data_IF_699557442903
#
_entry.id   IF_699557442903
#
_cell.length_a   1.000
_cell.length_b   1.000
_cell.length_c   1.000
_cell.angle_alpha   90.00
_cell.angle_beta   90.00
_cell.angle_gamma   90.00
#
_symmetry.space_group_name_H-M   'P 1'
#
loop_
_entity.id
_entity.type
_entity.pdbx_description
1 polymer ?
#
# COMPACT_ATOMS: atom_id res chain seq x y z
N UNK A 1 -19.79 -13.16 1.78
CA UNK A 1 -18.65 -13.65 1.59
C UNK A 1 -18.19 -15.05 0.03
N UNK A 2 -17.89 -14.90 -0.66
CA UNK A 2 -17.33 -15.61 -1.55
C UNK A 2 -16.18 -16.45 -1.54
N UNK A 3 -16.32 -17.66 -2.11
CA UNK A 3 -15.30 -18.75 -2.13
C UNK A 3 -14.38 -18.67 -2.92
N UNK A 4 -13.39 -19.01 -2.81
CA UNK A 4 -12.08 -19.68 -4.02
C UNK A 4 -12.93 -20.12 -4.93
N UNK A 5 -12.31 -19.99 -6.49
CA UNK A 5 -13.32 -20.53 -7.79
C UNK A 5 -14.12 -19.94 -8.01
N UNK A 6 -15.45 -18.72 -7.00
CA UNK A 6 -16.09 -17.96 -7.62
C UNK A 6 -16.05 -16.44 -8.10
N UNK A 7 -15.10 -16.24 -8.35
CA UNK A 7 -14.25 -15.00 -8.55
C UNK A 7 -15.29 -14.74 -10.38
N UNK A 8 -15.32 -13.82 -10.45
CA UNK A 8 -16.40 -12.82 -11.41
C UNK A 8 -15.29 -11.52 -12.20
N UNK A 9 -15.32 -10.77 -11.62
CA UNK A 9 -14.45 -9.24 -11.82
C UNK A 9 -12.76 -10.06 -12.10
N UNK A 10 -11.69 -9.28 -12.87
CA UNK A 10 -10.71 -9.18 -13.13
C UNK A 10 -9.89 -9.29 -11.96
N UNK A 11 -10.10 -8.41 -10.54
CA UNK A 11 -9.67 -8.26 -9.48
C UNK A 11 -10.15 -9.48 -8.56
N UNK A 12 -11.17 -10.04 -8.51
CA UNK A 12 -11.31 -11.38 -8.28
C UNK A 12 -10.39 -11.97 -8.36
N UNK A 13 -10.42 -12.12 -9.91
CA UNK A 13 -9.26 -13.41 -10.49
C UNK A 13 -7.98 -13.54 -9.70
N UNK A 14 -7.37 -12.03 -10.08
CA UNK A 14 -6.09 -11.53 -9.62
C UNK A 14 -5.91 -12.05 -7.74
N UNK A 15 -6.84 -11.78 -7.01
CA UNK A 15 -7.09 -12.08 -5.91
C UNK A 15 -6.61 -13.54 -6.03
N UNK A 16 -7.72 -14.76 -6.48
CA UNK A 16 -7.52 -15.92 -6.22
C UNK A 16 -6.34 -16.71 -6.86
N UNK A 17 -5.60 -16.19 -7.71
CA UNK A 17 -4.32 -16.17 -8.39
C UNK A 17 -3.12 -16.27 -7.20
N UNK A 18 -3.50 -14.82 -6.50
CA UNK A 18 -2.68 -14.84 -5.62
C UNK A 18 -2.39 -15.78 -4.39
N UNK A 19 -3.66 -15.91 -4.02
CA UNK A 19 -4.75 -17.07 -3.02
C UNK A 19 -3.65 -18.15 -3.22
N UNK A 20 -3.91 -18.74 -4.51
CA UNK A 20 -3.51 -20.18 -4.99
C UNK A 20 -1.82 -20.56 -5.13
N UNK A 21 -1.59 -19.22 -4.75
CA UNK A 21 0.17 -19.37 -4.57
C UNK A 21 0.65 -19.62 -3.00
N UNK A 22 -0.02 -19.91 -2.69
CA UNK A 22 0.57 -19.24 -1.17
C UNK A 22 0.11 -21.49 -0.45
N UNK A 23 1.33 -22.09 -0.73
CA UNK A 23 1.38 -23.45 -0.88
C UNK A 23 0.59 -24.28 0.38
N UNK A 24 0.76 -23.56 1.82
CA UNK A 24 0.29 -23.99 2.67
C UNK A 24 -1.52 -23.97 2.65
N UNK A 25 -2.15 -23.23 2.00
CA UNK A 25 -3.46 -23.09 1.90
C UNK A 25 -3.77 -24.08 0.71
N UNK A 26 -3.25 -25.11 0.07
CA UNK A 26 -3.54 -25.91 -0.73
C UNK A 26 -4.55 -27.02 -0.59
N UNK A 27 -5.49 -26.81 -1.15
CA UNK A 27 -6.74 -28.13 -0.19
C UNK A 27 -7.66 -27.66 0.57
N UNK A 28 -6.80 -26.38 1.35
CA UNK A 28 -8.00 -25.90 2.44
C UNK A 28 -9.11 -25.08 1.46
N UNK A 29 -10.28 -24.76 2.00
CA UNK A 29 -11.77 -23.84 1.94
C UNK A 29 -11.26 -22.59 2.60
N UNK A 30 -10.92 -21.73 1.03
CA UNK A 30 -10.83 -20.14 1.38
C UNK A 30 -12.03 -19.11 0.91
N UNK A 31 -12.65 -18.50 2.05
CA UNK A 31 -13.85 -17.67 1.95
C UNK A 31 -13.21 -16.18 1.71
N UNK A 32 -13.75 -15.27 0.58
CA UNK A 32 -12.80 -13.89 0.68
C UNK A 32 -14.44 -12.75 0.21
N UNK A 33 -13.99 -11.60 0.82
CA UNK A 33 -15.15 -10.41 0.41
C UNK A 33 -13.98 -9.09 0.91
N UNK A 34 -14.24 -8.24 -0.42
CA UNK A 34 -13.81 -7.06 -0.84
C UNK A 34 -13.75 -6.05 0.55
N UNK A 35 -13.08 -5.55 1.14
CA UNK A 35 -12.90 -4.22 1.85
C UNK A 35 -13.11 -2.89 1.43
N UNK A 36 -13.71 -2.19 1.89
CA UNK A 36 -13.78 -0.75 1.47
C UNK A 36 -12.91 -0.14 1.64
N UNK A 37 -12.87 0.71 0.76
CA UNK A 37 -11.68 1.75 0.66
C UNK A 37 -10.01 1.07 0.06
N UNK A 38 -9.32 2.28 -0.42
CA UNK A 38 -8.33 2.17 -1.05
C UNK A 38 -8.84 2.27 -2.99
N UNK A 39 -7.99 3.79 -3.44
CA UNK A 39 -8.34 4.09 -4.47
C UNK A 39 -7.63 3.35 -5.65
N UNK A 40 -5.99 3.11 -5.55
CA UNK A 40 -4.92 2.53 -6.18
C UNK A 40 -4.71 1.10 -6.18
N UNK A 41 -5.52 0.19 -5.58
CA UNK A 41 -5.41 -1.10 -5.07
C UNK A 41 -6.83 -1.51 -4.09
N UNK A 42 -7.20 -3.13 -4.70
CA UNK A 42 -8.10 -3.56 -4.51
C UNK A 42 -7.85 -4.01 -2.75
N UNK A 43 -8.74 -4.41 -1.88
CA UNK A 43 -8.52 -4.82 -0.87
C UNK A 43 -9.17 -6.01 -0.55
N UNK A 44 -8.70 -7.13 0.01
CA UNK A 44 -9.87 -8.04 0.12
C UNK A 44 -9.28 -8.99 1.98
N UNK A 45 -10.85 -8.88 2.81
CA UNK A 45 -10.66 -10.24 3.86
C UNK A 45 -10.64 -11.29 3.43
N UNK A 46 -9.66 -12.34 3.75
CA UNK A 46 -9.74 -13.72 2.83
C UNK A 46 -9.53 -14.46 4.07
N UNK A 47 -10.15 -15.37 4.62
CA UNK A 47 -10.53 -16.00 5.43
C UNK A 47 -10.44 -17.75 5.06
N UNK A 48 -9.21 -18.49 6.05
CA UNK A 48 -8.57 -19.57 5.48
C UNK A 48 -9.37 -20.83 6.83
N UNK A 49 -9.47 -21.90 6.13
CA UNK A 49 -10.00 -22.93 7.00
C UNK A 49 -8.32 -23.82 7.95
N UNK A 50 -9.22 -23.66 9.47
CA UNK A 50 -8.02 -23.77 10.07
C UNK A 50 -7.09 -22.67 10.29
N UNK A 51 -7.20 -21.70 9.89
CA UNK A 51 -6.59 -20.30 10.34
C UNK A 51 -7.08 -19.80 11.66
N UNK A 52 -5.94 -19.13 12.42
CA UNK A 52 -6.49 -18.75 13.67
C UNK A 52 -7.03 -17.18 13.53
N UNK A 53 -6.39 -16.74 12.17
CA UNK A 53 -7.36 -15.33 11.82
C UNK A 53 -7.91 -14.92 10.73
N UNK A 54 -8.28 -13.94 10.46
CA UNK A 54 -8.09 -13.74 8.40
C UNK A 54 -7.37 -12.88 8.52
N UNK A 55 -7.05 -12.78 6.64
CA UNK A 55 -5.97 -11.91 6.18
C UNK A 55 -6.35 -10.77 5.46
N UNK A 56 -5.58 -9.78 5.68
CA UNK A 56 -5.94 -9.00 4.57
C UNK A 56 -4.92 -8.41 3.14
N UNK A 57 -5.50 -8.69 1.88
CA UNK A 57 -5.41 -8.86 0.70
C UNK A 57 -5.06 -7.55 -0.39
N UNK A 58 -3.70 -6.94 -0.22
CA UNK A 58 -3.58 -5.65 -0.95
C UNK A 58 -3.21 -6.27 -2.14
N UNK A 59 -4.08 -6.09 -3.23
CA UNK A 59 -3.37 -6.42 -4.51
C UNK A 59 -3.46 -5.37 -5.22
N UNK A 60 -2.06 -5.11 -5.91
CA UNK A 60 -1.71 -3.54 -6.55
C UNK A 60 -2.89 -3.45 -7.91
N UNK A 61 -3.22 -2.00 -7.74
CA UNK A 61 -4.11 -2.03 -8.91
C UNK A 61 -3.14 -1.50 -10.75
N UNK A 62 -3.74 -1.64 -11.52
CA UNK A 62 -3.13 -1.62 -12.67
C UNK A 62 -2.59 -0.29 -12.89
N UNK A 63 -0.56 -0.17 -13.40
CA UNK A 63 -0.19 0.98 -13.59
C UNK A 63 0.60 1.49 -12.94
N UNK A 64 0.22 1.06 -11.08
CA UNK A 64 1.01 1.88 -10.11
C UNK A 64 2.23 1.05 -9.87
N UNK A 65 2.40 0.22 -11.23
CA UNK A 65 4.05 -0.26 -10.87
C UNK A 65 5.02 1.22 -11.29
N UNK A 66 4.61 2.14 -12.21
CA UNK A 66 5.07 3.33 -12.63
C UNK A 66 5.71 4.54 -11.78
N UNK A 67 4.86 4.28 -10.66
CA UNK A 67 5.55 5.08 -9.44
C UNK A 67 5.22 4.38 -7.84
N UNK A 68 5.19 3.28 -7.75
CA UNK A 68 4.99 2.23 -6.28
C UNK A 68 6.20 0.82 -6.68
N UNK A 69 7.00 1.29 -6.23
CA UNK A 69 8.33 -0.39 -5.61
C UNK A 69 7.97 -0.87 -4.73
N UNK A 70 7.91 -2.14 -5.12
CA UNK A 70 6.53 -3.04 -4.50
C UNK A 70 7.29 -3.25 -3.15
N UNK A 71 8.94 -3.71 -3.73
CA UNK A 71 10.05 -4.07 -2.82
C UNK A 71 10.19 -2.76 -1.68
N UNK A 72 10.62 -2.00 -1.76
CA UNK A 72 10.47 -0.54 -0.97
C UNK A 72 8.86 -0.52 -0.46
N UNK A 73 7.76 -0.82 -0.93
CA UNK A 73 6.38 -1.07 -0.08
C UNK A 73 6.88 -1.83 0.84
N UNK A 74 7.08 -3.17 0.67
CA UNK A 74 6.65 -4.21 1.04
C UNK A 74 8.17 -4.27 2.60
N UNK A 75 9.26 -3.69 2.49
CA UNK A 75 10.56 -3.56 2.88
C UNK A 75 9.66 -2.44 4.28
N UNK A 76 8.79 -1.12 3.87
CA UNK A 76 8.34 -0.17 4.59
C UNK A 76 7.18 -0.74 5.70
N UNK A 77 6.67 -1.88 5.11
CA UNK A 77 5.40 -2.35 6.01
C UNK A 77 6.01 -3.62 7.08
N UNK A 78 7.50 -3.91 7.00
CA UNK A 78 7.96 -5.27 7.63
C UNK A 78 8.39 -3.99 8.94
N UNK A 79 8.89 -3.01 8.33
CA UNK A 79 9.53 -2.42 9.56
C UNK A 79 8.48 -1.74 10.36
N UNK A 80 7.93 -0.78 9.67
CA UNK A 80 6.39 -1.02 10.56
C UNK A 80 5.90 -1.63 11.76
N UNK A 81 5.21 -2.68 10.96
CA UNK A 81 4.70 -3.99 11.39
C UNK A 81 5.74 -4.21 13.02
N UNK A 82 7.26 -3.86 13.33
CA UNK A 82 8.47 -4.35 13.91
C UNK A 82 8.30 -2.92 15.27
N UNK A 83 7.54 -1.81 14.67
CA UNK A 83 7.30 -1.29 15.30
C UNK A 83 6.60 -1.19 16.61
N UNK A 84 5.44 -2.09 16.25
CA UNK A 84 4.03 -2.35 16.91
C UNK A 84 3.08 -1.22 16.71
N UNK A 85 3.10 -0.55 15.35
CA UNK A 85 1.93 0.47 14.80
C UNK A 85 2.03 -0.07 13.38
N UNK A 86 2.63 -0.91 12.60
CA UNK A 86 2.19 -1.66 11.68
C UNK A 86 1.39 -3.35 11.81
N UNK A 87 0.59 -3.65 10.65
CA UNK A 87 0.21 -4.78 10.84
C UNK A 87 1.28 -5.93 10.88
N UNK A 88 0.75 -7.33 11.38
CA UNK A 88 1.84 -8.18 11.07
C UNK A 88 1.82 -8.46 9.70
N UNK A 89 3.05 -8.53 8.79
CA UNK A 89 2.98 -9.30 7.84
C UNK A 89 2.95 -10.67 7.69
N UNK A 90 1.92 -10.84 7.02
CA UNK A 90 1.79 -12.51 6.92
C UNK A 90 2.79 -13.06 6.05
N UNK A 91 3.17 -12.52 4.45
CA UNK A 91 3.70 -12.80 3.10
C UNK A 91 3.63 -11.12 2.38
N UNK A 92 4.80 -11.70 1.29
CA UNK A 92 4.85 -10.93 0.13
C UNK A 92 4.86 -11.77 -0.83
N UNK A 93 3.82 -11.77 -1.86
CA UNK A 93 3.93 -12.51 -2.75
C UNK A 93 4.30 -11.73 -4.32
N UNK A 94 5.59 -12.28 -4.25
CA UNK A 94 6.54 -11.21 -5.35
C UNK A 94 6.08 -11.64 -6.14
N UNK A 95 5.60 -12.36 -6.82
CA UNK A 95 4.91 -13.11 -8.53
C UNK A 95 4.14 -11.67 -8.80
N UNK A 96 3.05 -11.39 -7.49
CA UNK A 96 1.99 -10.64 -8.35
C UNK A 96 2.08 -9.42 -7.43
N UNK A 97 3.23 -9.16 -6.83
CA UNK A 97 3.33 -7.92 -6.01
C UNK A 97 2.13 -7.44 -4.82
N UNK A 98 1.77 -8.57 -4.42
CA UNK A 98 0.55 -8.41 -3.69
C UNK A 98 1.35 -8.74 -2.50
N UNK A 99 0.75 -7.31 -1.05
CA UNK A 99 0.94 -8.04 0.03
C UNK A 99 -0.27 -8.19 0.84
N UNK A 100 0.53 -9.12 1.93
CA UNK A 100 -0.75 -9.64 2.67
C UNK A 100 -0.29 -9.78 4.39
N UNK A 101 -1.22 -9.35 4.65
CA UNK A 101 -0.94 -8.96 6.46
C UNK A 101 -2.21 -9.85 6.83
N UNK A 102 -2.10 -9.93 8.41
CA UNK A 102 -3.16 -10.40 9.51
C UNK A 102 -4.05 -9.67 9.41
N UNK A 103 -5.53 -9.61 9.40
CA UNK A 103 -6.38 -9.07 9.46
C UNK A 103 -7.06 -8.15 10.60
N UNK A 104 -6.80 -6.86 10.61
CA UNK A 104 -6.79 -6.48 11.85
C UNK A 104 -8.40 -6.12 12.66
N UNK A 105 -8.47 -7.86 13.42
CA UNK A 105 -10.37 -7.33 13.79
C UNK A 105 -10.54 -6.16 14.41
N UNK A 106 -11.35 -6.00 14.73
CA UNK A 106 -12.28 -4.71 15.89
C UNK A 106 -11.25 -3.40 15.33
N UNK A 107 -10.71 -3.27 14.26
CA UNK A 107 -10.50 -2.03 14.11
C UNK A 107 -10.81 -1.63 12.81
N UNK A 108 -11.08 -0.22 12.54
CA UNK A 108 -11.73 0.22 11.71
C UNK A 108 -10.48 1.28 11.14
N UNK A 109 -10.89 2.00 10.04
CA UNK A 109 -9.80 3.19 9.12
C UNK A 109 -10.32 4.07 10.21
N UNK A 110 -9.50 4.80 10.31
CA UNK A 110 -9.99 6.59 10.23
C UNK A 110 -9.85 7.57 9.19
N UNK A 111 -10.59 8.46 9.73
CA UNK A 111 -11.06 9.70 9.13
C UNK A 111 -10.41 11.02 9.51
N UNK A 112 -10.27 11.99 8.47
CA UNK A 112 -10.38 13.21 8.91
C UNK A 112 -10.65 13.87 9.97
N UNK A 113 -12.20 13.18 10.49
CA UNK A 113 -12.43 13.32 11.55
C UNK A 113 -12.20 12.72 12.96
N UNK A 114 -11.66 11.65 13.23
CA UNK A 114 -10.76 10.64 13.89
C UNK A 114 -9.91 11.83 14.61
N UNK A 115 -8.74 12.18 13.38
CA UNK A 115 -8.00 13.16 14.24
C UNK A 115 -8.22 14.22 14.28
N UNK A 116 -9.61 14.95 15.18
CA UNK A 116 -10.22 15.82 15.67
C UNK A 116 -9.82 16.02 17.01
N UNK A 117 -9.80 14.50 16.86
CA UNK A 117 -9.61 14.08 18.95
C UNK A 117 -8.38 14.17 19.22
N UNK A 118 -7.61 14.96 20.61
CA UNK A 118 -6.29 14.73 20.66
C UNK A 118 -5.70 13.42 20.83
N UNK A 119 -6.31 12.61 21.38
CA UNK A 119 -5.01 11.37 21.69
C UNK A 119 -4.95 10.50 20.43
N UNK A 120 -6.08 10.45 19.46
CA UNK A 120 -6.17 9.47 18.35
C UNK A 120 -4.58 10.45 17.31
N UNK A 121 -4.84 12.05 17.11
CA UNK A 121 -3.63 12.37 16.68
C UNK A 121 -1.98 12.17 17.59
N UNK A 122 -1.93 12.67 18.71
CA UNK A 122 -0.57 11.63 19.32
C UNK A 122 -0.49 10.72 19.13
N UNK A 123 -0.95 9.73 19.38
CA UNK A 123 -0.82 8.20 18.89
C UNK A 123 -0.60 7.55 17.10
N UNK A 124 -1.37 8.67 16.47
CA UNK A 124 -0.34 8.85 15.28
C UNK A 124 0.72 9.28 15.57
N UNK A 125 1.16 10.15 15.46
CA UNK A 125 2.59 11.00 15.58
C UNK A 125 3.51 9.82 16.44
N UNK A 126 2.94 9.38 17.17
CA UNK A 126 3.57 8.17 17.86
C UNK A 126 4.00 7.28 17.48
N UNK A 127 2.96 6.31 16.74
CA UNK A 127 3.40 5.56 15.13
C UNK A 127 4.38 5.98 14.01
N UNK A 128 3.91 7.42 13.74
CA UNK A 128 4.97 8.20 13.15
C UNK A 128 6.62 7.63 13.05
N UNK A 129 6.59 8.68 14.70
CA UNK A 129 8.01 8.95 15.39
C UNK A 129 8.67 7.29 15.11
N UNK A 130 7.88 6.58 15.80
CA UNK A 130 8.47 4.96 15.68
C UNK A 130 8.83 4.49 14.57
N UNK A 131 8.46 4.24 13.37
CA UNK A 131 8.62 4.55 11.94
C UNK A 131 9.69 5.18 11.67
N UNK A 132 10.39 6.52 12.07
CA UNK A 132 11.24 7.49 11.58
C UNK A 132 12.35 7.00 12.60
N UNK A 133 12.11 6.69 13.60
CA UNK A 133 13.63 6.36 14.62
C UNK A 133 13.62 4.93 13.81
N UNK A 134 13.62 4.14 13.18
CA UNK A 134 14.18 3.26 12.32
C UNK A 134 15.41 3.26 11.27
N UNK A 135 16.16 2.31 11.30
CA UNK A 135 16.96 2.33 10.02
C UNK A 135 16.23 2.75 9.00
N UNK A 136 16.76 3.21 7.72
CA UNK A 136 16.33 4.13 6.29
C UNK A 136 16.04 2.99 5.52
N UNK A 137 15.13 2.96 4.76
CA UNK A 137 14.59 2.16 3.61
C UNK A 137 15.57 1.62 2.89
N UNK A 138 16.10 0.81 2.16
CA UNK A 138 16.99 0.59 1.13
C UNK A 138 17.03 1.51 -0.25
N UNK A 139 15.68 2.01 -0.61
CA UNK A 139 15.30 2.95 -1.69
C UNK A 139 15.13 4.08 -0.96
N UNK A 140 16.24 5.59 -0.85
CA UNK A 140 15.48 6.68 -0.58
C UNK A 140 15.50 7.54 -1.94
N UNK A 141 14.12 7.94 -1.80
CA UNK A 141 13.54 8.80 -2.85
C UNK A 141 13.00 10.33 -2.21
N UNK A 142 13.78 11.32 -2.61
CA UNK A 142 13.32 12.61 -1.93
C UNK A 142 12.09 13.04 -3.00
N UNK A 143 11.66 14.06 -2.16
CA UNK A 143 10.49 14.79 -2.95
C UNK A 143 11.45 15.67 -4.73
N UNK A 144 12.40 16.21 -4.81
CA UNK A 144 12.69 16.32 -5.76
C UNK A 144 12.85 15.51 -6.98
N UNK A 145 13.89 13.98 -6.53
CA UNK A 145 13.19 12.82 -7.11
C UNK A 145 12.01 12.41 -7.66
N UNK A 146 10.72 12.60 -7.15
CA UNK A 146 9.68 12.34 -7.03
C UNK A 146 9.10 13.23 -8.16
N UNK A 147 9.70 14.82 -8.07
CA UNK A 147 9.11 15.75 -9.03
C UNK A 147 9.58 15.52 -10.33
N UNK A 148 10.31 15.14 -10.38
CA UNK A 148 11.96 15.03 -11.52
C UNK A 148 10.30 14.19 -12.44
N UNK A 149 10.62 12.59 -11.61
CA UNK A 149 9.76 11.84 -11.99
C UNK A 149 8.61 12.01 -12.84
N UNK A 150 7.61 12.81 -12.19
CA UNK A 150 6.60 13.04 -12.67
C UNK A 150 6.52 13.92 -14.01
N UNK A 151 7.67 14.91 -13.97
CA UNK A 151 7.39 16.22 -14.83
C UNK A 151 7.72 15.47 -15.89
N UNK A 152 8.97 13.96 -15.72
CA UNK A 152 9.21 13.47 -17.07
C UNK A 152 7.85 12.47 -17.83
N UNK A 153 7.27 11.91 -16.33
CA UNK A 153 6.04 11.57 -17.11
C UNK A 153 4.72 12.33 -18.20
N UNK A 154 4.52 13.18 -17.56
CA UNK A 154 3.97 14.44 -17.98
C UNK A 154 4.22 14.89 -19.57
N UNK A 155 5.80 14.96 -19.74
CA UNK A 155 6.72 15.13 -21.14
C UNK A 155 6.12 13.79 -21.51
N UNK A 156 6.52 12.70 -21.31
CA UNK A 156 6.40 11.34 -21.95
C UNK A 156 5.35 11.31 -22.83
N UNK A 157 3.36 10.99 -21.97
CA UNK A 157 2.64 11.12 -21.79
C UNK A 157 1.99 12.22 -22.60
N UNK A 158 2.46 13.42 -22.91
CA UNK A 158 2.13 14.86 -23.16
C UNK A 158 0.80 15.07 -22.13
N UNK A 159 1.02 15.10 -21.56
CA UNK A 159 0.02 15.69 -20.28
C UNK A 159 0.03 17.48 -20.22
N UNK A 160 -1.28 17.46 -19.71
CA UNK A 160 -1.52 19.27 -19.95
C UNK A 160 -1.33 19.34 -19.01
N UNK A 161 -0.33 20.77 -18.68
CA UNK A 161 0.31 21.32 -18.19
C UNK A 161 -0.31 22.67 -17.44
N UNK A 162 -0.51 23.15 -16.08
CA UNK A 162 -1.07 24.25 -15.53
C UNK A 162 -0.22 25.25 -16.44
N UNK A 163 -0.41 26.23 -16.31
CA UNK A 163 -0.83 27.78 -17.45
C UNK A 163 0.49 28.13 -16.12
N UNK A 164 1.07 27.70 -15.56
CA UNK A 164 1.96 28.76 -14.45
C UNK A 164 3.19 27.44 -14.19
N UNK A 165 2.98 26.75 -15.30
CA UNK A 165 4.24 25.04 -15.06
C UNK A 165 5.75 25.67 -15.08
N UNK A 166 5.45 27.12 -15.74
CA UNK A 166 6.92 27.41 -16.04
C UNK A 166 7.79 28.07 -14.70
N UNK A 167 6.81 28.60 -14.37
CA UNK A 167 7.04 29.43 -12.92
C UNK A 167 7.06 28.17 -12.26
N UNK A 168 5.98 27.57 -11.75
CA UNK A 168 6.18 26.31 -10.89
C UNK A 168 7.66 25.58 -10.79
N UNK A 169 8.24 25.51 -12.14
CA UNK A 169 9.38 24.98 -12.39
C UNK A 169 10.62 25.53 -11.84
N UNK A 170 10.85 26.96 -12.37
CA UNK A 170 11.62 27.68 -11.62
C UNK A 170 11.95 27.36 -10.23
N UNK A 171 10.76 27.44 -8.96
CA UNK A 171 10.69 27.59 -8.15
C UNK A 171 10.96 26.42 -7.97
N UNK A 172 11.09 24.93 -8.09
CA UNK A 172 11.27 23.54 -7.61
C UNK A 172 13.10 23.91 -8.02
N UNK A 173 13.71 24.62 -9.11
CA UNK A 173 14.69 24.45 -9.69
C UNK A 173 15.49 25.37 -8.24
N UNK A 174 15.16 26.67 -8.10
CA UNK A 174 15.75 27.45 -6.74
C UNK A 174 15.64 26.98 -5.32
N UNK A 175 14.84 26.06 -4.81
CA UNK A 175 14.54 24.89 -4.07
C UNK A 175 15.71 23.76 -3.83
N UNK A 176 15.84 23.29 -5.17
CA UNK A 176 16.72 21.94 -5.28
C UNK A 176 17.79 22.54 -4.93
N UNK A 177 18.14 23.85 -5.64
CA UNK A 177 19.84 24.69 -5.93
C UNK A 177 19.97 24.98 -4.32
N UNK A 178 19.18 25.24 -3.41
CA UNK A 178 19.62 25.52 -1.98
C UNK A 178 19.90 24.60 -0.62
N UNK A 179 19.88 23.40 -1.30
CA UNK A 179 20.25 21.95 -0.21
C UNK A 179 21.93 21.85 -0.79
#
# INVERSE_FOLDING_TARGET
>A
MKTLGQSVSTQERQLEAAVRSIDSWQGRRVGYEPVSGGISNTNWRVEVEGADTAYFFKVPGAGTEMFIDRHTAHEASVKAAQTGYGAPVFAFLEAFGVEVFEFMEGWRASSNHDFLQRDIRHGALHGLKAFNDQPLLKQTKTVFDMIAEHQNQVAELKGIKPQDDDWLCLQYQRAKAAL
#
